data_IF_170573952617
#
_entry.id   IF_170573952617
#
_cell.length_a   1.000
_cell.length_b   1.000
_cell.length_c   1.000
_cell.angle_alpha   90.00
_cell.angle_beta   90.00
_cell.angle_gamma   90.00
#
_symmetry.space_group_name_H-M   'P 1'
#
loop_
_entity.id
_entity.type
_entity.pdbx_description
1 polymer ?
#
# COMPACT_ATOMS: atom_id res chain seq x y z
N UNK A 1 10.69 -9.13 27.93
CA UNK A 1 12.10 -8.52 27.81
C UNK A 1 12.43 -7.59 26.03
N UNK A 2 12.98 -6.80 25.73
CA UNK A 2 13.53 -6.19 24.89
C UNK A 2 13.07 -6.77 23.61
N UNK A 3 12.54 -6.48 22.09
CA UNK A 3 12.58 -6.80 21.43
C UNK A 3 13.91 -7.19 20.60
N UNK A 4 14.37 -8.29 20.24
CA UNK A 4 15.39 -8.61 19.49
C UNK A 4 15.62 -7.75 18.64
N UNK A 5 16.76 -7.29 17.99
CA UNK A 5 16.27 -6.37 16.75
C UNK A 5 16.70 -7.35 15.33
N UNK A 6 16.93 -8.71 15.48
CA UNK A 6 16.43 -9.49 14.28
C UNK A 6 14.99 -9.69 14.30
N UNK A 7 13.98 -9.41 15.43
CA UNK A 7 12.86 -9.51 15.05
C UNK A 7 12.14 -8.42 14.69
N UNK A 8 12.54 -7.32 14.92
CA UNK A 8 12.38 -5.93 14.61
C UNK A 8 12.30 -5.63 13.00
N UNK A 9 13.58 -6.38 12.67
CA UNK A 9 13.99 -6.03 11.29
C UNK A 9 13.54 -7.23 10.36
N UNK A 10 13.06 -8.14 11.46
CA UNK A 10 12.06 -9.18 10.24
C UNK A 10 10.68 -8.11 9.80
N UNK A 11 10.05 -8.01 11.15
CA UNK A 11 8.72 -7.39 10.90
C UNK A 11 8.89 -6.19 9.71
N UNK A 12 10.13 -5.03 10.00
CA UNK A 12 10.35 -3.97 9.03
C UNK A 12 10.10 -4.79 7.83
N UNK A 13 10.54 -5.51 7.58
CA UNK A 13 11.13 -6.57 6.21
C UNK A 13 10.21 -6.51 5.42
N UNK A 14 9.00 -7.40 6.76
CA UNK A 14 7.71 -8.02 6.21
C UNK A 14 6.77 -6.54 5.37
N UNK A 15 6.71 -5.66 6.22
CA UNK A 15 5.96 -4.39 6.68
C UNK A 15 6.31 -3.80 4.86
N UNK A 16 7.66 -3.44 5.13
CA UNK A 16 8.28 -3.26 3.34
C UNK A 16 8.14 -3.90 2.35
N UNK A 17 7.78 -5.29 2.29
CA UNK A 17 7.76 -6.05 0.90
C UNK A 17 5.84 -6.10 0.50
N UNK A 18 5.35 -5.89 1.93
CA UNK A 18 4.02 -6.12 1.27
C UNK A 18 3.87 -4.58 0.92
N UNK A 19 4.11 -3.80 1.69
CA UNK A 19 4.13 -1.99 1.11
C UNK A 19 4.34 -1.84 -0.60
N UNK A 20 5.44 -2.67 -0.79
CA UNK A 20 6.31 -2.52 -1.85
C UNK A 20 4.88 -3.57 -2.75
N UNK A 21 4.49 -4.37 -2.92
CA UNK A 21 3.61 -4.66 -3.99
C UNK A 21 2.83 -3.70 -3.37
N UNK A 22 1.75 -2.74 -2.52
CA UNK A 22 1.18 -2.08 -2.97
C UNK A 22 1.21 -0.91 -3.85
N UNK A 23 2.26 -0.48 -3.52
CA UNK A 23 2.92 0.66 -4.02
C UNK A 23 3.33 0.02 -6.14
N UNK A 24 3.45 -0.69 -6.07
CA UNK A 24 3.45 -1.12 -7.53
C UNK A 24 1.83 -1.27 -7.79
N UNK A 25 1.03 -1.96 -7.26
CA UNK A 25 -0.72 -1.46 -8.04
C UNK A 25 -1.09 -0.26 -7.58
N UNK A 26 -0.45 0.35 -7.03
CA UNK A 26 -1.05 2.09 -7.32
C UNK A 26 -0.64 2.53 -7.78
N UNK A 27 0.94 2.71 -8.43
CA UNK A 27 1.64 3.27 -9.14
C UNK A 27 1.28 3.05 -10.88
N UNK A 28 0.62 1.81 -11.08
CA UNK A 28 -0.02 1.40 -12.36
C UNK A 28 -0.83 1.59 -12.59
N UNK A 29 -2.20 2.21 -11.41
CA UNK A 29 -3.11 2.84 -11.24
C UNK A 29 -3.02 4.02 -11.54
N UNK A 30 -1.98 5.21 -11.02
CA UNK A 30 -1.49 5.97 -10.73
C UNK A 30 -1.06 6.71 -12.41
N UNK A 31 -0.30 5.72 -12.91
CA UNK A 31 0.65 6.24 -14.31
C UNK A 31 -0.72 6.02 -15.43
N UNK A 32 -1.96 4.89 -15.26
CA UNK A 32 -3.08 5.09 -15.91
C UNK A 32 -3.90 6.35 -16.28
N UNK A 33 -4.17 6.68 -14.57
CA UNK A 33 -4.76 8.36 -14.65
C UNK A 33 -3.89 9.11 -15.48
N UNK A 34 -2.80 9.11 -15.22
CA UNK A 34 -1.65 9.93 -16.14
C UNK A 34 -1.96 9.89 -17.61
N UNK A 35 -1.64 8.72 -18.28
CA UNK A 35 -1.84 8.46 -19.28
C UNK A 35 -3.05 9.25 -19.87
N UNK A 36 -4.26 8.34 -18.92
CA UNK A 36 -5.97 9.46 -19.49
C UNK A 36 -5.65 10.60 -19.33
N UNK A 37 -5.31 11.60 -18.45
CA UNK A 37 -5.42 13.08 -18.23
C UNK A 37 -4.49 13.82 -19.75
N UNK A 38 -3.12 12.99 -20.14
CA UNK A 38 -2.28 13.30 -21.37
C UNK A 38 -3.15 13.27 -22.39
N UNK A 39 -4.10 12.30 -22.50
CA UNK A 39 -4.80 11.92 -23.84
C UNK A 39 -4.04 10.55 -24.33
N UNK A 40 -3.09 10.18 -23.95
CA UNK A 40 -2.46 8.89 -24.51
C UNK A 40 -3.35 7.63 -24.93
N UNK A 41 -4.79 8.08 -24.35
CA UNK A 41 -5.58 6.37 -24.68
C UNK A 41 -6.76 7.33 -25.48
N UNK A 42 -6.98 6.55 -26.61
CA UNK A 42 -8.36 7.06 -27.47
C UNK A 42 -9.37 7.06 -26.68
N UNK A 43 -9.87 7.85 -25.89
CA UNK A 43 -11.10 7.76 -25.26
C UNK A 43 -12.19 9.08 -25.73
N UNK A 44 -13.67 9.35 -26.28
CA UNK A 44 -14.61 9.97 -26.68
C UNK A 44 -14.21 10.98 -26.02
N UNK A 45 -13.66 11.69 -25.66
CA UNK A 45 -14.03 12.76 -23.96
C UNK A 45 -12.81 14.21 -24.37
N UNK A 46 -13.62 15.33 -24.14
CA UNK A 46 -13.26 16.22 -24.73
C UNK A 46 -11.96 16.64 -23.60
N UNK A 47 -10.46 17.41 -23.31
CA UNK A 47 -9.45 17.78 -22.91
C UNK A 47 -10.13 17.92 -21.50
N UNK A 48 -10.86 18.91 -20.80
CA UNK A 48 -11.49 19.08 -19.63
C UNK A 48 -11.62 17.80 -18.91
N UNK A 49 -12.91 16.55 -19.46
CA UNK A 49 -13.33 15.15 -18.99
C UNK A 49 -12.14 14.41 -19.15
N UNK A 50 -11.28 14.70 -19.91
CA UNK A 50 -9.93 13.51 -19.46
C UNK A 50 -9.50 13.97 -18.60
N UNK A 51 -9.20 15.38 -18.09
CA UNK A 51 -8.46 15.86 -17.05
C UNK A 51 -8.55 15.35 -15.50
N UNK A 52 -10.04 15.63 -15.76
CA UNK A 52 -11.01 15.22 -14.33
C UNK A 52 -10.89 13.65 -14.45
N UNK A 53 -11.20 12.71 -15.58
CA UNK A 53 -11.14 11.25 -15.14
C UNK A 53 -9.81 10.93 -14.61
N UNK A 54 -8.74 10.96 -15.86
CA UNK A 54 -7.59 10.95 -15.47
C UNK A 54 -7.13 11.25 -13.91
N UNK A 55 -7.10 12.47 -13.18
CA UNK A 55 -7.03 12.89 -11.69
C UNK A 55 -7.76 11.68 -10.86
N UNK A 56 -8.80 11.56 -11.25
CA UNK A 56 -9.64 10.51 -10.22
C UNK A 56 -8.95 9.59 -10.61
N UNK A 57 -8.61 9.05 -11.18
CA UNK A 57 -8.01 7.53 -11.63
C UNK A 57 -6.70 7.67 -10.92
N UNK A 58 -6.07 8.45 -10.75
CA UNK A 58 -4.53 8.95 -10.61
C UNK A 58 -4.99 8.93 -9.07
N UNK A 59 -5.80 9.74 -7.85
CA UNK A 59 -6.18 9.65 -7.07
C UNK A 59 -6.66 8.18 -6.60
N UNK A 60 -7.55 7.76 -6.81
CA UNK A 60 -7.78 6.07 -6.91
C UNK A 60 -6.31 5.28 -6.54
N UNK A 61 -5.19 5.83 -7.97
CA UNK A 61 -3.94 4.39 -7.10
C UNK A 61 -3.08 5.39 -6.03
N UNK A 62 -3.66 6.63 -6.02
CA UNK A 62 -2.76 6.99 -4.71
C UNK A 62 -3.60 6.77 -3.34
N UNK A 63 -5.02 6.19 -3.00
CA UNK A 63 -5.52 6.16 -1.91
C UNK A 63 -5.02 4.76 -1.58
N UNK A 64 -4.91 3.46 -3.03
CA UNK A 64 -4.88 2.37 -2.89
C UNK A 64 -3.12 2.48 -2.56
N UNK A 65 -2.12 2.91 -2.69
CA UNK A 65 -1.05 2.82 -2.10
C UNK A 65 -0.74 3.56 -0.48
N UNK A 66 -1.93 4.27 0.00
CA UNK A 66 -1.55 4.43 1.04
C UNK A 66 -2.40 3.53 2.20
N UNK A 67 -3.47 3.43 2.14
CA UNK A 67 -4.56 2.43 2.56
C UNK A 67 -4.30 0.98 2.37
N UNK A 68 -3.30 0.12 1.04
CA UNK A 68 -3.00 -0.79 1.08
C UNK A 68 -1.39 -1.19 2.45
N UNK A 69 -0.80 0.20 2.24
CA UNK A 69 0.78 0.25 3.43
C UNK A 69 -0.32 0.20 4.95
N UNK A 70 -0.82 1.24 4.92
CA UNK A 70 -1.37 1.24 6.03
C UNK A 70 -1.94 -0.51 6.61
N UNK A 71 -2.60 -0.90 5.88
CA UNK A 71 -2.90 -2.91 5.94
C UNK A 71 -1.95 -3.30 6.17
N UNK A 72 -0.94 -3.42 5.37
CA UNK A 72 0.53 -3.54 6.11
C UNK A 72 0.81 -3.61 7.20
N UNK A 73 1.16 -2.73 7.46
CA UNK A 73 1.54 -1.91 9.06
C UNK A 73 0.44 -2.80 10.04
N UNK A 74 -0.68 -2.50 9.90
CA UNK A 74 -1.60 -3.10 10.73
C UNK A 74 -1.47 -4.98 11.15
N UNK A 75 -1.33 -5.31 9.56
CA UNK A 75 -1.35 -7.17 9.71
C UNK A 75 -0.19 -7.35 10.41
N UNK A 76 0.87 -6.77 10.18
CA UNK A 76 1.98 -7.08 10.80
C UNK A 76 2.47 -6.76 11.86
N UNK A 77 1.53 -6.04 12.83
CA UNK A 77 1.63 -5.37 13.78
C UNK A 77 0.84 -6.14 15.01
N UNK A 78 -0.25 -6.77 14.62
CA UNK A 78 -1.37 -7.79 15.24
C UNK A 78 -0.79 -9.16 15.22
N UNK A 79 -0.05 -9.28 13.99
CA UNK A 79 0.96 -10.68 14.37
C UNK A 79 1.80 -10.87 15.26
N UNK A 80 2.63 -9.89 15.38
CA UNK A 80 3.78 -9.56 16.28
C UNK A 80 3.11 -9.60 17.50
N UNK A 81 1.53 -8.57 18.18
CA UNK A 81 1.32 -8.60 19.42
C UNK A 81 0.43 -10.02 19.87
N UNK A 82 0.06 -10.35 18.68
CA UNK A 82 -0.45 -11.74 18.96
C UNK A 82 0.76 -12.86 19.25
N UNK A 83 1.62 -13.13 18.36
CA UNK A 83 2.89 -13.81 18.80
C UNK A 83 3.24 -13.92 20.43
N UNK A 84 3.40 -12.78 20.58
CA UNK A 84 3.65 -12.03 22.34
C UNK A 84 2.82 -12.37 23.54
N UNK A 85 1.57 -12.37 22.94
CA UNK A 85 0.30 -12.79 24.12
C UNK A 85 0.50 -14.20 23.87
N UNK A 86 0.78 -14.80 22.72
CA UNK A 86 0.64 -16.01 22.62
C UNK A 86 1.84 -16.75 23.73
N UNK A 87 3.10 -16.25 23.53
CA UNK A 87 4.54 -16.48 24.35
C UNK A 87 4.23 -16.15 25.95
N UNK A 88 3.49 -14.98 25.82
CA UNK A 88 3.23 -14.62 27.71
C UNK A 88 2.44 -15.65 28.26
N UNK A 89 1.32 -16.53 27.40
CA UNK A 89 0.30 -16.95 28.00
C UNK A 89 1.05 -18.48 27.88
N UNK A 90 2.29 -19.04 27.90
CA UNK A 90 3.12 -20.21 27.64
C UNK A 90 4.10 -20.28 28.55
N UNK A 91 3.87 -19.53 29.81
CA UNK A 91 4.72 -19.06 30.87
C UNK A 91 6.28 -18.78 30.15
N UNK A 92 6.15 -18.11 28.62
CA UNK A 92 7.63 -18.03 28.77
C UNK A 92 7.75 -16.59 28.53
#
# INVERSE_FOLDING_TARGET
MPVSWGEAFSAAGRVAAYSFLWYIVGSIIMGLGEAISRGLLPLPLGPLWLSVLGTLVSALGFFIVVLGTMAAVIKVLAEVIGQEVVERLRGR
#
